data_IF_630636310392
#
_entry.id   IF_630636310392
#
_cell.length_a   1.000
_cell.length_b   1.000
_cell.length_c   1.000
_cell.angle_alpha   90.00
_cell.angle_beta   90.00
_cell.angle_gamma   90.00
#
_symmetry.space_group_name_H-M   'P 1'
#
loop_
_entity.id
_entity.type
_entity.pdbx_description
1 polymer ?
#
# COMPACT_ATOMS: atom_id res chain seq x y z
N UNK A 1 -2.83 -3.24 -10.12
CA UNK A 1 -3.62 -2.67 -9.08
C UNK A 1 -2.45 -3.13 -7.96
N UNK A 2 -1.86 -2.91 -7.19
CA UNK A 2 -1.06 -3.05 -5.66
C UNK A 2 -2.54 -2.78 -4.80
N UNK A 3 -2.52 -3.18 -3.47
CA UNK A 3 -3.16 -2.99 -3.10
C UNK A 3 -2.49 -3.40 -1.26
N UNK A 4 -2.50 -2.04 -1.01
CA UNK A 4 -1.86 -1.77 0.73
C UNK A 4 -3.15 -1.97 2.15
N UNK A 5 -2.97 -2.79 2.59
CA UNK A 5 -3.53 -2.77 3.74
C UNK A 5 -2.69 -2.24 4.64
N UNK A 6 -2.67 -1.35 5.81
CA UNK A 6 -2.70 -0.62 6.94
C UNK A 6 -3.57 -1.00 7.89
N UNK A 7 -3.12 -1.83 8.62
CA UNK A 7 -3.22 -2.04 9.82
C UNK A 7 -2.78 -1.63 11.35
N UNK A 8 -3.62 -0.77 12.12
CA UNK A 8 -2.96 0.25 13.29
C UNK A 8 -3.62 0.25 14.33
N UNK A 9 -3.24 -0.25 15.63
CA UNK A 9 -3.38 0.32 16.57
C UNK A 9 -3.74 1.28 17.38
N UNK A 10 -2.59 1.89 16.82
CA UNK A 10 -2.15 3.59 17.00
C UNK A 10 -3.48 4.56 16.57
N UNK A 11 -3.75 5.14 17.08
CA UNK A 11 -4.56 6.44 16.66
C UNK A 11 -3.98 7.24 15.20
N UNK A 12 -4.17 7.29 14.14
CA UNK A 12 -4.17 7.98 12.60
C UNK A 12 -4.96 8.78 12.43
N UNK A 13 -4.73 10.54 12.65
CA UNK A 13 -5.54 11.18 12.12
C UNK A 13 -5.17 11.08 10.80
N UNK A 14 -6.28 12.20 10.35
CA UNK A 14 -6.84 12.01 8.46
C UNK A 14 -5.66 12.53 7.83
N UNK A 15 -4.71 13.40 8.44
CA UNK A 15 -3.77 14.18 7.60
C UNK A 15 -2.44 13.16 7.73
N UNK A 16 -2.08 12.12 8.53
CA UNK A 16 -1.32 11.43 8.86
C UNK A 16 -1.76 10.28 7.95
N UNK A 17 -2.77 9.41 7.78
CA UNK A 17 -3.56 8.67 6.78
C UNK A 17 -3.44 9.08 5.18
N UNK A 18 -3.35 10.75 4.84
CA UNK A 18 -2.88 11.38 3.44
C UNK A 18 -1.30 11.02 3.17
N UNK A 19 -0.95 11.62 4.15
CA UNK A 19 0.55 11.44 4.28
C UNK A 19 1.44 10.27 3.78
N UNK A 20 0.38 8.89 4.65
CA UNK A 20 1.08 7.53 4.43
C UNK A 20 0.57 7.03 3.30
N UNK A 21 -0.73 7.23 2.70
CA UNK A 21 -1.19 6.72 1.63
C UNK A 21 -0.25 7.46 -0.16
N UNK A 22 0.11 8.80 0.24
CA UNK A 22 0.84 9.35 -0.86
C UNK A 22 1.78 8.82 -0.98
N UNK A 23 2.91 8.57 0.36
CA UNK A 23 4.08 7.98 0.18
C UNK A 23 4.36 6.48 -0.46
N UNK A 24 3.05 5.53 0.28
CA UNK A 24 3.40 4.20 0.18
C UNK A 24 2.92 4.54 -1.57
N UNK A 25 1.95 5.00 -2.36
CA UNK A 25 1.85 5.20 -3.66
C UNK A 25 3.06 5.77 -4.34
N UNK A 26 3.90 6.99 -4.25
CA UNK A 26 5.04 7.36 -4.83
C UNK A 26 5.88 6.66 -4.44
N UNK A 27 6.23 5.80 -3.61
CA UNK A 27 7.52 4.44 -3.30
C UNK A 27 7.05 3.36 -4.32
N UNK A 28 5.65 3.06 -4.41
CA UNK A 28 5.50 1.86 -5.57
C UNK A 28 5.67 1.95 -6.69
N UNK A 29 5.12 3.17 -6.99
CA UNK A 29 5.35 3.72 -8.91
C UNK A 29 7.27 3.93 -8.97
N UNK A 30 7.17 4.64 -7.61
CA UNK A 30 9.12 4.72 -8.17
C UNK A 30 9.45 3.23 -8.33
N UNK A 31 9.22 2.50 -7.24
CA UNK A 31 10.10 1.49 -7.42
C UNK A 31 9.74 0.48 -8.97
N UNK A 32 8.35 0.11 -9.22
CA UNK A 32 8.14 -0.34 -10.01
C UNK A 32 7.64 0.56 -11.22
N UNK A 33 7.97 1.69 -11.97
CA UNK A 33 7.54 2.34 -13.06
C UNK A 33 5.63 2.08 -12.73
N UNK A 34 4.72 1.63 -11.76
CA UNK A 34 3.47 1.80 -12.24
C UNK A 34 2.97 2.80 -11.75
N UNK A 35 1.97 3.70 -12.62
CA UNK A 35 0.55 4.02 -12.70
C UNK A 35 0.16 4.42 -11.38
N UNK A 36 -0.06 5.50 -10.44
CA UNK A 36 -0.40 5.58 -9.22
C UNK A 36 -2.04 5.63 -9.26
N UNK A 37 -2.49 5.98 -10.01
CA UNK A 37 -4.40 5.63 -10.30
C UNK A 37 -4.44 3.98 -9.97
N UNK A 38 -3.29 3.27 -9.72
CA UNK A 38 -3.96 1.66 -9.63
C UNK A 38 -3.40 1.54 -8.27
N UNK A 39 -2.87 2.35 -7.54
CA UNK A 39 -2.24 1.76 -6.01
C UNK A 39 -3.15 2.32 -5.35
N UNK A 40 -3.71 0.92 -4.53
CA UNK A 40 -4.81 1.54 -3.20
C UNK A 40 -4.21 1.46 -2.31
N UNK A 41 -4.61 2.07 -1.29
CA UNK A 41 -4.15 1.94 0.21
C UNK A 41 -5.71 2.41 1.05
N UNK A 42 -5.72 1.32 1.89
CA UNK A 42 -7.07 0.97 3.16
C UNK A 42 -6.17 1.20 4.40
N UNK A 43 -7.21 1.75 5.38
CA UNK A 43 -6.84 1.67 6.22
C UNK A 43 -7.44 0.97 7.43
N UNK A 44 -6.98 0.12 8.33
CA UNK A 44 -8.08 -0.64 9.06
C UNK A 44 -7.96 -0.65 10.57
N UNK A 45 -8.63 0.26 11.15
CA UNK A 45 -8.06 0.31 12.32
C UNK A 45 -8.21 -0.88 13.69
N UNK A 46 -7.29 -1.59 14.43
CA UNK A 46 -7.32 -2.51 15.39
C UNK A 46 -7.46 -2.00 16.97
N UNK A 47 -8.01 -3.08 17.57
CA UNK A 47 -8.45 -2.59 19.35
C UNK A 47 -7.57 -3.34 19.54
N UNK A 48 -6.35 -3.73 20.75
CA UNK A 48 -5.94 -4.80 21.16
C UNK A 48 -5.98 -4.60 22.42
N UNK A 49 -6.74 -4.20 23.19
CA UNK A 49 -7.50 -4.34 24.45
C UNK A 49 -7.50 -5.81 25.01
N UNK A 50 -7.63 -6.37 23.95
CA UNK A 50 -8.25 -8.11 24.61
C UNK A 50 -6.51 -9.05 23.96
N UNK A 51 -5.72 -8.08 24.14
CA UNK A 51 -4.19 -9.40 23.55
C UNK A 51 -4.62 -9.98 22.81
N UNK A 52 -4.89 -9.85 21.87
CA UNK A 52 -5.07 -11.11 20.74
C UNK A 52 -3.74 -11.16 19.41
N UNK A 53 -2.80 -10.35 20.02
CA UNK A 53 -1.34 -10.63 18.90
C UNK A 53 -0.52 -10.82 20.15
N UNK A 54 0.67 -11.65 19.31
CA UNK A 54 1.41 -12.43 20.02
C UNK A 54 2.83 -12.47 19.53
N UNK A 55 3.75 -12.15 20.13
CA UNK A 55 5.24 -12.28 19.48
C UNK A 55 5.78 -13.28 20.11
N UNK A 56 6.72 -14.20 19.67
CA UNK A 56 7.37 -15.39 20.28
C UNK A 56 6.19 -16.02 21.11
N UNK A 57 5.25 -16.18 21.15
CA UNK A 57 4.71 -16.58 22.15
C UNK A 57 4.08 -15.96 23.60
N UNK A 58 4.57 -14.46 23.66
CA UNK A 58 4.46 -13.72 24.41
C UNK A 58 3.11 -12.56 24.18
N UNK A 59 2.46 -12.12 24.93
CA UNK A 59 1.36 -11.02 24.63
C UNK A 59 1.98 -9.84 24.25
N UNK A 60 1.68 -9.24 23.37
CA UNK A 60 1.93 -7.53 22.76
C UNK A 60 0.71 -6.87 22.46
N UNK A 61 0.39 -6.07 23.65
CA UNK A 61 -1.17 -5.21 24.00
C UNK A 61 -0.76 -4.03 23.64
N UNK A 62 0.64 -3.88 23.25
CA UNK A 62 1.00 -2.10 22.94
C UNK A 62 0.48 -2.05 21.36
N UNK A 63 0.82 -2.64 20.70
CA UNK A 63 1.11 -3.01 19.12
C UNK A 63 0.46 -3.53 18.64
N UNK A 64 -0.37 -3.15 17.16
CA UNK A 64 -0.29 -4.33 16.07
C UNK A 64 0.13 -4.04 14.76
N UNK A 65 0.64 -2.57 14.78
CA UNK A 65 0.90 -2.00 13.74
C UNK A 65 1.37 -2.83 12.54
N UNK A 66 0.81 -2.88 10.88
CA UNK A 66 1.44 -3.39 10.25
C UNK A 66 1.03 -3.42 9.12
N UNK A 67 1.81 -3.61 7.77
CA UNK A 67 1.63 -2.81 6.45
C UNK A 67 1.85 -4.59 5.60
N UNK A 68 0.31 -4.49 4.89
CA UNK A 68 0.22 -5.86 3.91
C UNK A 68 0.50 -4.98 2.05
N UNK A 69 1.13 -5.03 1.54
CA UNK A 69 0.99 -5.31 0.30
C UNK A 69 0.41 -6.02 -0.92
N UNK A 70 -0.43 -6.07 -0.70
CA UNK A 70 -0.54 -6.98 -2.26
C UNK A 70 -0.20 -6.74 -3.16
N UNK A 71 1.06 -7.59 -3.80
CA UNK A 71 1.96 -6.82 -5.28
C UNK A 71 1.60 -7.86 -6.16
N UNK A 72 1.77 -6.89 -7.38
CA UNK A 72 2.42 -8.04 -8.48
C UNK A 72 3.76 -8.69 -8.75
N UNK A 73 4.17 -10.02 -8.49
CA UNK A 73 5.56 -10.35 -8.85
C UNK A 73 6.09 -10.08 -10.64
N UNK A 74 6.88 -10.40 -10.82
CA UNK A 74 7.72 -10.56 -11.79
C UNK A 74 9.15 -10.97 -12.15
N UNK A 75 9.95 -11.79 -13.07
CA UNK A 75 10.97 -12.10 -13.04
C UNK A 75 12.03 -10.96 -13.45
N UNK A 76 11.33 -9.69 -13.51
CA UNK A 76 12.43 -8.80 -13.42
C UNK A 76 12.30 -7.80 -11.70
N UNK A 77 11.59 -8.22 -10.82
CA UNK A 77 11.36 -7.42 -9.65
C UNK A 77 11.71 -8.49 -8.45
N UNK A 78 13.14 -7.71 -7.75
CA UNK A 78 13.68 -9.09 -6.93
C UNK A 78 13.39 -8.68 -5.82
N UNK A 79 13.81 -10.00 -4.91
CA UNK A 79 13.53 -9.70 -3.42
C UNK A 79 14.12 -8.46 -3.16
N UNK A 80 15.43 -7.85 -3.52
CA UNK A 80 15.99 -6.74 -3.26
C UNK A 80 15.31 -5.63 -3.44
N UNK A 81 14.55 -5.33 -4.50
CA UNK A 81 13.61 -4.45 -4.96
C UNK A 81 13.04 -4.30 -3.50
N UNK A 82 11.85 -4.86 -3.37
CA UNK A 82 11.25 -5.79 -2.33
C UNK A 82 11.45 -5.20 -0.74
N UNK A 83 12.63 -5.45 -0.45
CA UNK A 83 13.33 -5.28 0.41
C UNK A 83 13.46 -4.15 0.84
N UNK A 84 14.30 -3.35 -0.22
CA UNK A 84 14.29 -1.77 -0.60
C UNK A 84 12.64 -0.79 -0.17
N UNK A 85 11.67 -1.42 -0.62
CA UNK A 85 10.34 -1.30 -0.42
C UNK A 85 9.87 -0.91 0.43
N UNK A 86 9.97 -2.15 1.22
CA UNK A 86 9.70 -2.27 3.03
C UNK A 86 10.74 -1.43 3.31
N UNK A 87 12.12 -0.95 3.36
CA UNK A 87 12.52 -0.23 4.10
C UNK A 87 12.62 0.95 4.06
N UNK A 88 12.18 1.64 2.77
CA UNK A 88 11.49 2.94 2.26
C UNK A 88 9.73 2.98 3.15
N UNK A 89 9.09 2.44 3.02
CA UNK A 89 8.13 2.44 3.97
C UNK A 89 7.97 2.73 5.08
N UNK A 90 8.44 1.89 5.92
CA UNK A 90 9.25 1.65 7.10
C UNK A 90 9.68 3.21 7.52
N UNK A 91 10.54 3.68 7.09
CA UNK A 91 11.09 4.82 7.78
C UNK A 91 10.52 6.10 7.34
N UNK A 92 9.45 6.07 6.46
CA UNK A 92 8.04 7.11 6.42
C UNK A 92 7.16 6.98 7.20
N UNK A 93 6.75 5.91 7.83
CA UNK A 93 5.60 5.73 8.56
C UNK A 93 6.28 6.35 9.69
N UNK A 94 7.40 5.98 10.65
CA UNK A 94 8.26 6.48 10.92
C UNK A 94 8.33 8.27 11.14
N UNK A 95 8.84 8.92 10.43
CA UNK A 95 8.56 9.87 9.99
C UNK A 95 6.88 10.61 9.95
N UNK A 96 6.19 9.95 9.63
CA UNK A 96 4.61 10.46 9.55
C UNK A 96 4.28 10.60 11.08
N UNK A 97 5.17 9.58 11.90
CA UNK A 97 4.18 9.29 13.21
C UNK A 97 5.09 10.81 14.22
N UNK A 98 6.20 11.12 13.84
CA UNK A 98 6.94 11.80 14.25
C UNK A 98 7.93 11.07 15.28
N UNK A 99 8.33 9.88 15.45
CA UNK A 99 9.33 9.22 15.85
C UNK A 99 10.28 8.43 15.43
N UNK A 100 11.02 8.78 16.12
CA UNK A 100 12.85 7.92 15.48
C UNK A 100 12.15 6.75 15.62
N UNK A 101 12.76 5.73 14.29
CA UNK A 101 13.18 3.91 14.48
C UNK A 101 13.20 3.70 15.99
N UNK A 102 13.30 2.09 15.84
CA UNK A 102 14.21 2.04 17.35
C UNK A 102 15.30 1.63 17.84
N UNK A 103 16.25 1.25 16.55
CA UNK A 103 17.56 1.05 16.26
C UNK A 103 18.38 2.46 16.50
N UNK A 104 18.10 4.05 16.03
CA UNK A 104 18.03 5.26 15.82
C UNK A 104 17.65 5.84 17.22
N UNK A 105 17.33 5.61 17.99
CA UNK A 105 16.76 6.06 19.49
C UNK A 105 17.04 5.32 20.82
N UNK A 106 17.93 6.30 21.38
CA UNK A 106 18.69 5.70 22.83
C UNK A 106 17.91 5.43 23.91
N UNK A 107 16.70 5.67 23.82
CA UNK A 107 15.38 5.28 24.69
C UNK A 107 14.56 5.18 24.24
N UNK A 108 13.78 4.45 24.00
CA UNK A 108 12.14 3.35 23.77
C UNK A 108 11.17 3.38 24.96
N UNK A 109 9.91 4.41 24.68
CA UNK A 109 9.16 4.88 25.70
C UNK A 109 7.48 4.34 25.21
N UNK A 110 7.14 4.12 26.25
CA UNK A 110 5.50 3.43 25.74
C UNK A 110 4.85 3.83 24.88
N UNK A 111 4.89 5.53 24.56
CA UNK A 111 4.25 5.83 23.58
C UNK A 111 4.72 5.64 22.40
N UNK A 112 6.16 5.36 22.04
CA UNK A 112 6.89 5.12 20.91
C UNK A 112 6.56 3.29 20.39
N UNK A 113 6.16 2.64 21.64
CA UNK A 113 6.10 1.53 21.44
C UNK A 113 4.39 0.97 20.64
N UNK A 114 3.50 2.21 21.42
CA UNK A 114 2.50 2.09 21.03
C UNK A 114 2.21 1.98 19.20
N UNK A 115 3.17 3.17 18.43
CA UNK A 115 3.04 3.72 16.93
C UNK A 115 4.47 2.30 16.52
N UNK A 116 5.03 1.50 17.15
CA UNK A 116 6.24 0.67 16.41
C UNK A 116 5.40 0.24 15.52
N UNK A 117 5.81 0.28 13.76
CA UNK A 117 5.47 -1.00 13.04
C UNK A 117 6.43 -2.20 13.42
N UNK A 118 5.68 -3.39 13.08
CA UNK A 118 5.69 -4.68 13.79
C UNK A 118 6.43 -5.23 12.40
N UNK A 119 5.37 -4.68 11.06
CA UNK A 119 6.13 -5.73 10.41
C UNK A 119 5.69 -4.83 8.61
N UNK A 120 6.28 -4.86 7.67
CA UNK A 120 6.08 -4.69 6.22
C UNK A 120 6.08 -5.96 5.89
N UNK A 121 5.11 -6.20 4.70
CA UNK A 121 5.23 -7.60 3.89
C UNK A 121 4.54 -7.34 2.72
N UNK A 122 4.67 -8.33 1.69
CA UNK A 122 4.35 -7.84 0.57
C UNK A 122 3.58 -9.38 0.13
N UNK A 123 2.74 -9.50 -0.54
CA UNK A 123 2.41 -11.07 -0.75
C UNK A 123 1.82 -10.96 -2.34
N UNK A 124 2.36 -11.92 -2.86
CA UNK A 124 2.29 -12.24 -4.48
C UNK A 124 1.14 -12.37 -4.99
N UNK A 125 0.33 -11.56 -6.03
CA UNK A 125 -0.93 -11.76 -6.27
C UNK A 125 -1.22 -12.07 -7.67
N UNK A 126 -1.34 -13.50 -7.92
CA UNK A 126 -1.28 -14.84 -8.71
C UNK A 126 -2.82 -14.40 -9.94
N UNK A 127 -3.65 -13.81 -9.62
CA UNK A 127 -4.71 -13.37 -10.19
C UNK A 127 -5.47 -12.29 -9.54
N UNK A 128 -5.78 -11.03 -9.74
CA UNK A 128 -6.63 -10.30 -9.57
C UNK A 128 -7.67 -9.37 -10.41
N UNK A 129 -9.17 -9.82 -10.67
CA UNK A 129 -10.46 -9.00 -11.06
C UNK A 129 -10.36 -7.96 -10.56
N UNK A 130 -10.31 -6.63 -11.25
CA UNK A 130 -10.78 -5.21 -10.90
C UNK A 130 -11.67 -4.26 -11.88
N UNK A 131 -12.78 -3.86 -11.29
CA UNK A 131 -13.72 -3.24 -11.98
C UNK A 131 -14.69 -4.00 -13.00
N UNK A 132 -14.09 -5.61 -13.26
CA UNK A 132 -14.55 -6.36 -13.74
C UNK A 132 -13.29 -6.78 -15.02
N UNK A 133 -12.27 -6.02 -14.78
CA UNK A 133 -11.02 -6.18 -15.82
C UNK A 133 -9.78 -7.30 -15.13
N UNK A 134 -9.27 -8.31 -15.77
CA UNK A 134 -8.26 -8.98 -15.04
C UNK A 134 -7.04 -7.74 -15.34
N UNK A 135 -6.28 -7.93 -14.16
CA UNK A 135 -4.83 -6.96 -13.74
C UNK A 135 -3.98 -7.91 -14.94
N UNK A 136 -3.06 -6.51 -15.44
CA UNK A 136 -1.94 -6.78 -16.68
C UNK A 136 -0.87 -7.46 -15.74
N UNK A 137 -0.18 -7.93 -16.14
CA UNK A 137 1.26 -8.49 -16.01
C UNK A 137 1.88 -7.07 -15.50
N UNK A 138 3.02 -7.30 -14.91
CA UNK A 138 4.34 -6.40 -14.62
C UNK A 138 4.46 -5.59 -15.69
N UNK A 139 4.64 -4.83 -15.22
CA UNK A 139 5.02 -4.18 -16.65
C UNK A 139 4.63 -3.74 -18.17
N UNK A 140 3.30 -4.70 -17.92
CA UNK A 140 2.11 -4.43 -19.18
C UNK A 140 1.45 -3.57 -19.39
N UNK A 141 1.77 -2.32 -18.50
CA UNK A 141 0.26 -1.45 -17.90
C UNK A 141 0.19 -0.74 -19.01
N UNK A 142 0.54 -0.25 -20.01
CA UNK A 142 0.52 0.36 -21.15
C UNK A 142 -0.32 -0.29 -21.68
N UNK A 143 0.20 -1.48 -22.69
CA UNK A 143 -0.79 -2.36 -23.62
C UNK A 143 -2.30 -2.47 -23.02
N UNK A 144 -2.09 -3.08 -21.70
CA UNK A 144 -3.38 -3.59 -21.35
C UNK A 144 -4.23 -2.59 -20.99
N UNK A 145 -3.69 -1.13 -20.64
CA UNK A 145 -4.87 -0.02 -20.58
C UNK A 145 -5.21 0.13 -21.99
N UNK A 146 -4.31 0.31 -23.12
CA UNK A 146 -5.19 0.25 -24.68
C UNK A 146 -6.58 -0.80 -24.80
N UNK A 147 -5.53 -2.00 -24.45
CA UNK A 147 -6.63 -3.25 -24.15
C UNK A 147 -8.55 -2.93 -23.27
N UNK A 148 -8.39 -2.25 -22.53
CA UNK A 148 -9.38 -1.97 -21.57
C UNK A 148 -10.00 -0.51 -22.22
N UNK A 149 -9.03 0.07 -23.22
CA UNK A 149 -10.09 1.62 -23.34
C UNK A 149 -11.78 1.15 -23.47
N UNK A 150 -11.82 0.39 -24.59
CA UNK A 150 -13.68 0.33 -24.87
C UNK A 150 -14.29 -0.20 -23.54
N UNK A 151 -13.53 -1.31 -22.83
CA UNK A 151 -14.58 -1.66 -21.70
C UNK A 151 -14.32 -0.33 -20.43
N UNK A 152 -13.42 0.34 -20.50
CA UNK A 152 -13.69 1.36 -19.76
C UNK A 152 -14.74 2.30 -19.89
N UNK A 153 -14.72 3.72 -21.45
CA UNK A 153 -15.53 3.94 -21.79
C UNK A 153 -16.90 3.58 -21.74
N UNK A 154 -17.30 2.36 -21.84
CA UNK A 154 -18.95 1.70 -21.82
C UNK A 154 -19.32 1.79 -20.92
N UNK A 155 -18.46 1.74 -19.42
CA UNK A 155 -18.67 1.53 -18.24
C UNK A 155 -18.57 3.38 -17.48
N UNK A 156 -17.86 4.34 -18.07
CA UNK A 156 -17.65 5.46 -17.93
C UNK A 156 -19.25 6.25 -18.75
N UNK A 157 -19.40 5.54 -19.73
CA UNK A 157 -21.08 6.20 -20.10
C UNK A 157 -21.79 6.22 -19.61
N UNK A 158 -21.98 4.84 -18.76
CA UNK A 158 -23.00 4.15 -17.53
C UNK A 158 -23.03 4.35 -16.73
N UNK A 159 -22.34 5.74 -16.14
CA UNK A 159 -22.02 6.53 -14.93
C UNK A 159 -21.90 6.05 -13.80
N UNK A 160 -20.91 4.53 -14.11
CA UNK A 160 -20.54 3.83 -12.98
C UNK A 160 -19.08 4.59 -12.42
N UNK A 161 -19.43 5.01 -11.15
CA UNK A 161 -18.32 5.53 -9.97
C UNK A 161 -16.94 5.06 -10.42
N UNK A 162 -16.00 5.95 -10.74
CA UNK A 162 -14.46 5.51 -10.80
C UNK A 162 -13.91 5.79 -12.21
N UNK A 163 -14.78 5.21 -13.45
CA UNK A 163 -14.34 4.97 -14.53
C UNK A 163 -14.25 5.96 -15.37
N UNK A 164 -15.01 7.25 -15.09
CA UNK A 164 -14.68 8.34 -15.72
C UNK A 164 -13.33 9.11 -15.58
N UNK A 165 -12.79 8.90 -14.17
CA UNK A 165 -11.82 9.16 -13.89
C UNK A 165 -10.38 8.78 -14.70
N UNK A 166 -10.62 7.10 -14.28
CA UNK A 166 -9.73 5.76 -15.09
C UNK A 166 -9.65 6.38 -16.88
N UNK A 167 -10.82 6.72 -17.26
CA UNK A 167 -10.77 7.19 -18.46
C UNK A 167 -9.82 8.25 -19.15
N UNK A 168 -9.90 9.03 -17.62
CA UNK A 168 -9.24 10.55 -18.34
C UNK A 168 -7.53 10.85 -18.22
N UNK A 169 -7.54 9.62 -16.90
CA UNK A 169 -5.97 9.01 -16.79
C UNK A 169 -5.23 8.26 -17.81
N UNK A 170 -6.01 7.39 -18.52
CA UNK A 170 -5.42 6.15 -19.88
C UNK A 170 -5.45 7.02 -20.97
N UNK A 171 -6.22 8.63 -21.47
CA UNK A 171 -6.10 9.14 -22.32
C UNK A 171 -4.70 9.79 -21.95
N UNK A 172 -5.05 10.49 -20.97
CA UNK A 172 -3.52 11.34 -20.41
C UNK A 172 -2.12 10.54 -21.01
N UNK A 173 -2.24 9.24 -20.31
CA UNK A 173 -0.81 8.65 -20.39
C UNK A 173 -0.96 8.43 -21.81
N UNK A 174 -1.53 8.80 -23.11
CA UNK A 174 -1.22 8.16 -24.20
C UNK A 174 -0.39 9.74 -25.17
N UNK A 175 0.05 10.96 -24.41
CA UNK A 175 0.67 11.82 -24.84
C UNK A 175 2.15 11.80 -24.48
#
# INVERSE_FOLDING_TARGET
MPFYQIHHSCSLNQNQKQLLATAITQLHCRAFKTPSFFVHVRFYPEENKDNNYFVAGWPHPATSNRIVGLVRDSVSRSKADFDKLATDIEEYWYSVLGVQPPDKKARWNIGDEEKRLIMVTFTPMVALREGGMTIPEAGKEEDWLQEQLPYIDRMAVKGIEGFAGLYNEAKNSQK
#
